data_IF_460772880326
#
_entry.id   IF_460772880326
#
_cell.length_a   1.000
_cell.length_b   1.000
_cell.length_c   1.000
_cell.angle_alpha   90.00
_cell.angle_beta   90.00
_cell.angle_gamma   90.00
#
_symmetry.space_group_name_H-M   'P 1'
#
loop_
_entity.id
_entity.type
_entity.pdbx_description
1 polymer ?
#
# COMPACT_ATOMS: atom_id res chain seq x y z
N UNK A 1 -23.46 7.98 7.85
CA UNK A 1 -22.08 6.74 8.23
C UNK A 1 -20.72 7.03 7.38
N UNK A 2 -20.11 7.89 8.03
CA UNK A 2 -19.11 8.72 7.83
C UNK A 2 -17.43 7.72 7.37
N UNK A 3 -17.57 7.17 5.85
CA UNK A 3 -15.93 6.26 6.02
C UNK A 3 -14.67 6.67 6.81
N UNK A 4 -14.92 6.06 7.76
CA UNK A 4 -13.42 5.21 8.64
C UNK A 4 -12.60 5.49 7.20
N UNK A 5 -11.75 7.03 7.04
CA UNK A 5 -11.13 7.50 5.73
C UNK A 5 -9.59 5.88 6.15
N UNK A 6 -9.64 5.74 7.52
CA UNK A 6 -8.06 5.39 7.82
C UNK A 6 -8.41 3.75 7.72
N UNK A 7 -9.56 3.78 8.00
CA UNK A 7 -9.78 2.21 7.81
C UNK A 7 -9.50 1.67 5.81
N UNK A 8 -10.29 2.50 4.86
CA UNK A 8 -10.31 2.34 4.28
C UNK A 8 -8.88 2.15 3.54
N UNK A 9 -7.81 3.21 4.13
CA UNK A 9 -6.48 3.00 3.44
C UNK A 9 -5.96 1.83 3.48
N UNK A 10 -5.45 1.15 4.31
CA UNK A 10 -4.82 -0.40 5.03
C UNK A 10 -5.56 -1.27 4.27
N UNK A 11 -6.99 -1.54 4.03
CA UNK A 11 -7.60 -2.13 3.47
C UNK A 11 -7.21 -2.37 1.70
N UNK A 12 -6.85 -1.25 0.94
CA UNK A 12 -6.20 -0.59 -0.16
C UNK A 12 -5.15 -1.21 -0.22
N UNK A 13 -4.11 -0.85 0.91
CA UNK A 13 -3.07 -1.39 0.69
C UNK A 13 -2.35 -2.96 0.55
N UNK A 14 -3.81 -3.62 1.77
CA UNK A 14 -3.57 -4.90 1.19
C UNK A 14 -3.65 -5.60 0.04
N UNK A 15 -5.26 -4.49 -0.54
CA UNK A 15 -5.47 -5.28 -1.70
C UNK A 15 -4.63 -5.09 -3.00
N UNK A 16 -3.75 -4.30 -3.01
CA UNK A 16 -2.69 -3.45 -3.89
C UNK A 16 -1.42 -4.88 -3.69
N UNK A 17 -0.88 -4.94 -2.47
CA UNK A 17 0.16 -6.07 -2.66
C UNK A 17 -0.40 -7.73 -2.80
N UNK A 18 -2.13 -7.62 -3.09
CA UNK A 18 -2.80 -9.06 -4.08
C UNK A 18 -2.26 -9.32 -4.99
N UNK A 19 -2.47 -7.99 -5.61
CA UNK A 19 -2.87 -7.89 -7.23
C UNK A 19 -0.94 -7.77 -7.92
N UNK A 20 0.13 -6.87 -6.59
CA UNK A 20 1.51 -7.54 -6.60
C UNK A 20 2.01 -8.94 -7.13
N UNK A 21 1.12 -9.64 -6.00
CA UNK A 21 1.72 -10.94 -5.73
C UNK A 21 1.16 -12.24 -6.98
N UNK A 22 0.04 -11.52 -7.19
CA UNK A 22 -0.62 -12.28 -8.90
C UNK A 22 0.05 -12.06 -9.66
N UNK A 23 0.42 -10.65 -9.88
CA UNK A 23 1.24 -10.31 -11.55
C UNK A 23 2.49 -11.22 -11.31
N UNK A 24 3.46 -11.15 -9.70
CA UNK A 24 4.51 -11.34 -9.88
C UNK A 24 4.59 -13.35 -10.05
N UNK A 25 3.52 -13.94 -9.93
CA UNK A 25 3.12 -15.70 -9.94
C UNK A 25 3.24 -15.48 -11.64
N UNK A 26 2.08 -14.63 -12.22
CA UNK A 26 2.26 -14.85 -13.85
C UNK A 26 3.38 -14.34 -14.53
N UNK A 27 3.93 -13.69 -13.69
CA UNK A 27 5.51 -13.14 -14.20
C UNK A 27 6.28 -14.36 -14.57
N UNK A 28 6.43 -15.36 -13.08
CA UNK A 28 7.34 -16.57 -12.73
C UNK A 28 6.83 -17.73 -13.89
N UNK A 29 5.58 -17.65 -14.15
CA UNK A 29 4.96 -18.57 -14.93
C UNK A 29 5.44 -18.41 -16.55
N UNK A 30 5.58 -17.10 -17.21
CA UNK A 30 5.85 -16.59 -18.19
C UNK A 30 6.98 -16.82 -18.52
N UNK A 31 8.08 -16.55 -17.65
CA UNK A 31 9.43 -17.06 -17.13
C UNK A 31 9.86 -18.66 -17.85
N UNK A 32 8.92 -19.15 -16.88
CA UNK A 32 8.76 -20.76 -17.74
C UNK A 32 8.34 -21.15 -18.61
N UNK A 33 7.39 -20.90 -19.37
CA UNK A 33 7.13 -20.80 -20.73
C UNK A 33 7.72 -19.98 -21.63
N UNK A 34 8.85 -19.46 -21.43
CA UNK A 34 9.69 -18.95 -22.33
C UNK A 34 9.18 -17.46 -22.89
N UNK A 35 7.84 -16.66 -22.12
CA UNK A 35 7.27 -15.32 -22.68
C UNK A 35 7.73 -14.14 -22.01
N UNK A 36 8.74 -14.19 -22.67
CA UNK A 36 9.51 -12.93 -21.85
C UNK A 36 9.30 -11.49 -22.03
N UNK A 37 8.58 -11.11 -23.08
CA UNK A 37 7.61 -9.82 -23.12
C UNK A 37 6.48 -9.64 -22.22
N UNK A 38 5.99 -11.11 -22.01
CA UNK A 38 4.94 -10.90 -21.17
C UNK A 38 5.36 -10.78 -19.64
N UNK A 39 6.07 -11.71 -19.15
CA UNK A 39 6.87 -11.79 -17.96
C UNK A 39 7.14 -10.61 -17.76
N UNK A 40 7.92 -9.54 -18.42
CA UNK A 40 8.34 -8.06 -18.22
C UNK A 40 7.19 -7.19 -17.64
N UNK A 41 6.22 -7.02 -18.55
CA UNK A 41 5.08 -6.52 -18.74
C UNK A 41 4.17 -6.52 -17.05
N UNK A 42 4.38 -7.82 -16.66
CA UNK A 42 3.21 -8.53 -15.27
C UNK A 42 4.91 -7.72 -14.24
N UNK A 43 6.20 -8.26 -14.33
CA UNK A 43 7.07 -8.32 -13.16
C UNK A 43 6.82 -5.95 -13.27
N UNK A 44 6.49 -5.34 -14.08
CA UNK A 44 6.47 -3.80 -14.08
C UNK A 44 5.09 -3.50 -13.36
N UNK A 45 3.96 -4.44 -13.89
CA UNK A 45 2.87 -4.32 -13.14
C UNK A 45 2.89 -4.49 -11.12
N UNK A 46 3.58 -5.58 -10.95
CA UNK A 46 3.61 -5.91 -9.82
C UNK A 46 4.43 -4.77 -9.12
N UNK A 47 5.51 -4.68 -9.83
CA UNK A 47 6.52 -3.18 -9.08
C UNK A 47 5.44 -1.91 -8.70
N UNK A 48 4.85 -1.48 -9.85
CA UNK A 48 3.48 -0.62 -10.00
C UNK A 48 2.55 -0.60 -8.51
N UNK A 49 1.86 -1.71 -8.19
CA UNK A 49 1.30 -2.14 -7.24
C UNK A 49 2.02 -2.34 -5.81
N UNK A 50 3.54 -2.78 -5.75
CA UNK A 50 3.84 -2.58 -4.61
C UNK A 50 4.47 -1.00 -3.98
N UNK A 51 5.26 0.12 -5.10
CA UNK A 51 5.02 1.60 -4.96
C UNK A 51 3.78 1.85 -4.63
N UNK A 52 2.49 1.39 -5.03
CA UNK A 52 1.20 2.00 -4.79
C UNK A 52 0.88 1.60 -3.02
N UNK A 53 1.06 0.27 -2.75
CA UNK A 53 0.68 0.16 -1.67
C UNK A 53 1.78 0.06 -0.37
N UNK A 54 2.95 0.75 -1.17
CA UNK A 54 3.75 1.34 -0.28
C UNK A 54 3.40 2.74 0.31
N UNK A 55 2.97 3.51 -0.70
CA UNK A 55 2.73 5.15 -0.78
C UNK A 55 1.67 5.02 0.59
N UNK A 56 0.72 4.20 0.58
CA UNK A 56 -0.36 3.63 1.22
C UNK A 56 -0.12 3.49 3.02
N UNK A 57 0.88 2.74 2.89
CA UNK A 57 1.42 1.96 4.11
C UNK A 57 2.11 3.18 5.16
N UNK A 58 3.27 4.18 3.80
CA UNK A 58 3.67 5.25 4.09
C UNK A 58 2.46 6.32 5.05
N UNK A 59 1.61 6.55 3.95
CA UNK A 59 0.28 7.35 4.73
C UNK A 59 -0.35 7.35 5.74
N UNK A 60 -0.25 5.65 6.35
CA UNK A 60 -1.15 5.06 7.67
C UNK A 60 -0.01 5.68 8.79
N UNK A 61 0.96 5.28 8.58
CA UNK A 61 2.24 5.27 9.31
C UNK A 61 2.32 6.77 10.12
N UNK A 62 2.35 7.74 8.86
CA UNK A 62 2.53 9.14 8.91
C UNK A 62 1.00 9.89 9.55
N UNK A 63 0.07 9.47 9.60
CA UNK A 63 -1.40 9.69 10.16
C UNK A 63 -1.34 8.88 11.82
N UNK A 64 -0.40 7.76 11.94
CA UNK A 64 -0.37 7.18 13.01
C UNK A 64 0.80 8.04 14.10
N UNK A 65 1.84 8.65 13.84
CA UNK A 65 2.45 9.54 14.52
C UNK A 65 2.09 10.71 14.59
N UNK A 66 1.42 11.11 14.30
CA UNK A 66 0.47 12.69 14.93
C UNK A 66 -0.18 11.98 15.69
N UNK A 67 -0.85 11.20 16.24
CA UNK A 67 -1.87 11.06 17.45
C UNK A 67 -1.23 10.82 18.78
N UNK A 68 0.19 11.38 18.86
CA UNK A 68 0.60 11.39 20.13
C UNK A 68 1.13 13.08 20.45
N UNK A 69 0.30 13.66 20.35
CA UNK A 69 1.21 15.13 20.39
C UNK A 69 -0.10 16.74 20.62
N UNK A 70 -1.31 16.16 21.22
CA UNK A 70 -1.89 17.07 22.39
C UNK A 70 -2.53 16.67 23.47
N UNK A 71 -2.00 16.27 24.20
CA UNK A 71 -2.16 16.71 25.71
C UNK A 71 -1.14 17.62 26.24
N UNK A 72 -1.29 18.80 25.56
CA UNK A 72 -0.42 19.91 26.57
C UNK A 72 -0.80 21.03 26.34
N UNK A 73 -2.18 21.72 25.82
CA UNK A 73 -2.79 23.13 25.39
C UNK A 73 -3.93 23.16 26.49
N UNK A 74 -4.45 22.66 27.85
CA UNK A 74 -4.79 22.65 28.70
C UNK A 74 -4.06 23.17 29.91
N UNK A 75 -3.74 23.68 29.93
CA UNK A 75 -2.56 24.52 31.24
C UNK A 75 -1.97 25.91 31.23
N UNK A 76 -2.85 27.01 30.19
CA UNK A 76 -2.48 28.16 29.80
C UNK A 76 -3.40 29.10 30.61
N UNK A 77 -4.78 29.05 30.52
CA UNK A 77 -5.65 30.04 30.99
C UNK A 77 -6.38 29.72 32.37
N UNK A 78 -5.57 29.68 33.56
CA UNK A 78 -6.17 29.75 34.70
C UNK A 78 -5.53 31.04 35.42
#
# INVERSE_FOLDING_TARGET
>A
MEPDGRQVDVSEAARQLELAVHDAQVSFDCIALGNLDRAHTHAITARAAVDAAEVILRACLSAGGLGEADEGSFAADL
#
